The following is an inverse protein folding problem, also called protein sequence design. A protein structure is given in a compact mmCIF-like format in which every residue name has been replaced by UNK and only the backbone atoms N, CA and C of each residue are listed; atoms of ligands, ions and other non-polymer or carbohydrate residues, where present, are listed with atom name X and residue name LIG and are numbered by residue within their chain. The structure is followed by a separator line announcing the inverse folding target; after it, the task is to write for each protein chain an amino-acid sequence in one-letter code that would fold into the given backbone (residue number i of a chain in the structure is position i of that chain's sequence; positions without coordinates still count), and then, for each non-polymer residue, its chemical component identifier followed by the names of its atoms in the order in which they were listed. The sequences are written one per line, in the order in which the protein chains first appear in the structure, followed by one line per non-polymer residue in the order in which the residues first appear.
data_IF_070395145333
#
_entry.id   IF_070395145333
#
_cell.length_a   1.000
_cell.length_b   1.000
_cell.length_c   1.000
_cell.angle_alpha   90.00
_cell.angle_beta   90.00
_cell.angle_gamma   90.00
#
_symmetry.space_group_name_H-M   'P 1'
#
loop_
_entity.id
_entity.type
_entity.pdbx_description
1 polymer ?
#
# COMPACT_ATOMS: atom_id res chain seq x y z
N UNK A 1 -11.67 3.93 -19.78
CA UNK A 1 -9.74 4.19 -19.44
C UNK A 1 -9.64 3.24 -18.36
N UNK A 2 -8.29 3.08 -17.91
CA UNK A 2 -7.30 1.47 -17.70
C UNK A 2 -7.19 2.44 -16.29
N UNK A 3 -8.17 1.73 -15.21
CA UNK A 3 -7.47 2.02 -13.99
C UNK A 3 -6.01 2.00 -13.09
N UNK A 4 -5.43 2.37 -11.89
CA UNK A 4 -4.57 2.75 -11.83
C UNK A 4 -4.57 2.14 -10.43
N UNK A 5 -4.17 1.21 -9.53
CA UNK A 5 -4.48 1.04 -8.23
C UNK A 5 -3.46 1.24 -7.52
N UNK A 6 -3.98 1.77 -6.00
CA UNK A 6 -2.84 1.99 -5.37
C UNK A 6 -3.15 1.92 -3.97
N UNK A 7 -1.82 1.94 -3.27
CA UNK A 7 -1.57 1.36 -1.95
C UNK A 7 -1.16 2.27 -1.86
N UNK A 8 -1.09 3.24 -0.60
CA UNK A 8 -0.54 3.97 0.21
C UNK A 8 -0.18 3.35 1.63
N UNK A 9 0.83 3.32 2.87
CA UNK A 9 1.22 3.07 3.76
C UNK A 9 1.90 3.87 4.41
N UNK A 10 1.47 4.64 5.48
CA UNK A 10 2.30 5.26 6.73
C UNK A 10 2.76 4.34 7.48
N UNK A 11 4.35 4.83 7.92
CA UNK A 11 4.57 3.56 9.21
C UNK A 11 5.54 4.26 10.43
N UNK A 12 4.77 4.79 10.99
CA UNK A 12 5.75 5.10 12.09
C UNK A 12 5.05 4.40 13.75
N UNK A 13 4.72 5.70 14.82
CA UNK A 13 4.43 5.22 16.84
C UNK A 13 2.81 6.02 16.42
N UNK A 14 2.35 5.46 17.49
CA UNK A 14 1.27 6.03 17.81
C UNK A 14 1.40 7.65 18.07
N UNK A 15 2.22 8.64 18.38
CA UNK A 15 2.29 9.55 18.12
C UNK A 15 2.17 10.18 16.51
N UNK A 16 2.81 9.93 15.17
CA UNK A 16 3.11 9.89 14.45
C UNK A 16 1.88 9.89 13.76
N UNK A 17 0.47 8.58 13.94
CA UNK A 17 -0.64 8.32 13.34
C UNK A 17 -1.48 9.69 14.17
N UNK A 18 -0.96 10.22 15.31
CA UNK A 18 -2.25 11.57 15.97
C UNK A 18 -2.02 12.16 14.86
N UNK A 19 -0.42 12.74 14.61
CA UNK A 19 -0.27 13.91 13.50
C UNK A 19 -0.90 13.58 11.94
N UNK A 20 -1.04 12.25 11.40
CA UNK A 20 -1.62 11.89 10.07
C UNK A 20 -2.93 12.27 10.42
N UNK A 21 -3.47 11.59 11.22
CA UNK A 21 -5.01 11.83 11.66
C UNK A 21 -5.55 13.25 11.88
N UNK A 22 -4.61 13.83 12.88
CA UNK A 22 -5.02 16.14 12.64
C UNK A 22 -4.64 16.04 11.18
N UNK A 23 -3.84 16.08 10.45
CA UNK A 23 -3.17 16.53 9.07
C UNK A 23 -4.43 16.10 8.33
N UNK A 24 -4.93 14.96 8.69
CA UNK A 24 -6.06 14.63 7.20
C UNK A 24 -7.41 15.34 7.47
N UNK A 25 -7.02 15.80 9.06
CA UNK A 25 -8.87 16.77 9.27
C UNK A 25 -8.36 17.90 9.35
N UNK A 26 -7.33 18.54 8.89
CA UNK A 26 -7.49 19.86 8.89
C UNK A 26 -8.32 20.80 8.83
N UNK A 27 -9.19 20.84 7.64
CA UNK A 27 -10.01 21.43 6.70
C UNK A 27 -11.34 21.21 7.39
N UNK A 28 -11.84 20.15 8.16
CA UNK A 28 -13.07 19.92 8.96
C UNK A 28 -13.15 21.59 9.93
N UNK A 29 -14.36 21.34 9.51
CA UNK A 29 -14.90 22.88 10.40
C UNK A 29 -15.10 22.68 11.79
N UNK A 30 -15.41 21.19 12.46
CA UNK A 30 -15.72 21.06 13.75
C UNK A 30 -14.37 21.29 14.14
N UNK A 31 -13.79 21.69 15.59
CA UNK A 31 -12.70 21.97 16.20
C UNK A 31 -12.40 20.53 16.63
N UNK A 32 -11.20 19.95 16.53
CA UNK A 32 -10.52 18.81 17.13
C UNK A 32 -9.92 19.46 18.38
N UNK A 33 -10.52 18.46 19.54
CA UNK A 33 -9.82 18.47 20.25
C UNK A 33 -8.13 18.58 20.94
N UNK A 34 -7.26 18.60 21.37
CA UNK A 34 -5.64 18.60 21.94
C UNK A 34 -6.02 17.32 22.45
N UNK A 35 -6.54 16.27 22.84
CA UNK A 35 -6.57 15.22 23.82
C UNK A 35 -7.08 14.30 23.32
N UNK A 36 -7.73 14.70 21.92
CA UNK A 36 -8.18 13.26 21.03
C UNK A 36 -7.31 12.40 20.41
N UNK A 37 -8.13 10.96 21.15
CA UNK A 37 -7.51 10.01 21.12
C UNK A 37 -7.35 9.34 19.57
N UNK A 38 -6.35 8.58 18.92
CA UNK A 38 -6.30 7.83 17.87
C UNK A 38 -7.86 7.55 17.33
N UNK A 39 -8.50 6.49 18.06
CA UNK A 39 -9.53 6.32 18.07
C UNK A 39 -11.04 7.26 17.67
N UNK A 40 -11.04 8.34 18.27
CA UNK A 40 -11.58 9.40 18.17
C UNK A 40 -11.48 10.16 16.90
N UNK A 41 -10.44 10.40 16.43
CA UNK A 41 -10.11 11.16 15.00
C UNK A 41 -9.81 10.33 13.90
N UNK A 42 -10.08 8.86 14.25
CA UNK A 42 -10.29 7.66 12.70
C UNK A 42 -11.70 7.73 12.88
N UNK A 43 -12.44 7.80 13.68
CA UNK A 43 -14.16 7.84 13.74
C UNK A 43 -14.54 9.28 12.99
N UNK A 44 -13.86 10.27 13.05
CA UNK A 44 -14.48 11.60 12.75
C UNK A 44 -13.59 11.45 11.15
N UNK A 45 -13.01 10.77 10.86
CA UNK A 45 -12.26 11.08 9.24
C UNK A 45 -13.43 10.04 8.76
N UNK A 46 -13.72 8.41 9.58
CA UNK A 46 -14.84 7.84 8.90
C UNK A 46 -16.14 8.27 8.69
N UNK A 47 -16.48 9.32 9.65
CA UNK A 47 -17.82 9.79 9.30
C UNK A 47 -18.12 11.33 8.23
N UNK A 48 -17.00 11.75 8.32
CA UNK A 48 -16.46 12.35 6.59
C UNK A 48 -16.90 12.08 5.83
N UNK A 49 -15.89 10.56 5.81
CA UNK A 49 -15.82 10.51 4.37
C UNK A 49 -17.44 9.47 4.33
N UNK A 50 -18.38 9.12 5.25
CA UNK A 50 -19.50 8.69 4.92
C UNK A 50 -20.33 10.27 4.37
N UNK A 51 -20.31 10.99 4.99
CA UNK A 51 -21.52 12.59 4.84
C UNK A 51 -20.82 13.19 3.46
N UNK A 52 -19.39 13.36 3.27
CA UNK A 52 -19.27 14.07 1.95
C UNK A 52 -19.11 13.10 0.70
N UNK A 53 -18.81 11.97 0.96
CA UNK A 53 -18.08 11.18 0.02
C UNK A 53 -18.96 9.75 -0.62
N UNK A 54 -18.91 9.11 -1.82
CA UNK A 54 -19.56 8.11 -2.14
C UNK A 54 -19.31 6.69 -1.40
N UNK A 55 -20.46 6.16 -1.36
CA UNK A 55 -21.55 4.68 -0.63
C UNK A 55 -19.67 3.65 -0.47
N UNK A 56 -19.48 3.53 0.77
CA UNK A 56 -18.53 2.52 0.89
C UNK A 56 -16.70 3.47 1.23
N UNK A 57 -16.63 4.62 0.98
CA UNK A 57 -15.79 5.69 1.23
C UNK A 57 -15.17 5.64 2.78
N UNK A 58 -14.26 5.17 2.98
CA UNK A 58 -12.90 5.49 4.30
C UNK A 58 -12.28 6.57 4.78
N UNK A 59 -12.16 7.46 3.54
CA UNK A 59 -11.44 8.59 3.72
C UNK A 59 -12.19 9.49 2.42
N UNK A 60 -11.65 10.91 2.20
CA UNK A 60 -11.84 11.34 1.24
C UNK A 60 -10.44 11.68 0.59
N UNK A 61 -10.40 11.84 -0.70
CA UNK A 61 -9.31 11.57 -1.15
C UNK A 61 -8.47 13.30 -1.35
N UNK A 62 -9.33 13.97 -0.93
CA UNK A 62 -9.32 15.59 -0.96
C UNK A 62 -8.45 15.85 0.70
N UNK A 63 -8.60 15.36 1.28
CA UNK A 63 -7.66 15.35 2.81
C UNK A 63 -6.41 14.98 2.80
N UNK A 64 -5.59 14.56 1.34
CA UNK A 64 -4.21 14.29 1.48
C UNK A 64 -3.30 15.74 0.83
N UNK A 65 -4.24 16.53 0.76
CA UNK A 65 -3.04 17.47 0.14
C UNK A 65 -4.40 18.74 -0.26
N UNK A 66 -4.01 19.98 -0.08
CA UNK A 66 -5.03 21.54 -0.10
C UNK A 66 -5.34 21.32 -1.65
N UNK A 67 -3.97 21.03 -2.15
CA UNK A 67 -4.29 21.00 -3.88
C UNK A 67 -3.76 19.64 -4.55
N UNK A 68 -4.71 19.38 -5.25
CA UNK A 68 -4.43 17.70 -5.62
C UNK A 68 -4.05 18.03 -6.75
N UNK A 69 -3.32 17.07 -7.12
CA UNK A 69 -2.61 16.65 -8.98
C UNK A 69 -3.62 15.48 -9.59
N UNK A 70 -3.22 14.46 -9.11
CA UNK A 70 -4.42 13.53 -8.96
C UNK A 70 -6.28 13.15 -8.72
N UNK A 71 -6.27 12.25 -8.80
CA UNK A 71 -7.29 11.86 -8.78
C UNK A 71 -7.91 10.34 -7.57
N UNK A 72 -8.83 10.09 -7.87
CA UNK A 72 -8.63 9.17 -6.85
C UNK A 72 -11.14 8.98 -6.70
N UNK A 73 -11.09 7.15 -6.96
CA UNK A 73 -12.62 6.69 -7.23
C UNK A 73 -12.95 6.97 -5.78
N UNK A 74 -14.05 7.60 -5.28
CA UNK A 74 -14.25 7.75 -3.73
C UNK A 74 -14.70 6.46 -3.32
N UNK A 75 -15.57 6.03 -4.02
CA UNK A 75 -16.36 4.53 -4.25
C UNK A 75 -15.11 3.62 -3.82
N UNK A 76 -14.08 3.53 -4.34
CA UNK A 76 -12.82 2.38 -3.25
C UNK A 76 -11.56 2.85 -2.52
N UNK A 77 -11.87 4.31 -2.29
CA UNK A 77 -10.98 5.04 -1.20
C UNK A 77 -11.50 4.00 0.57
N UNK A 78 -10.55 3.67 0.48
CA UNK A 78 -10.56 2.27 1.87
C UNK A 78 -9.36 2.92 3.14
N UNK A 79 -9.44 2.87 4.25
CA UNK A 79 -8.27 3.56 4.97
C UNK A 79 -8.30 2.63 5.98
N UNK A 80 -7.19 1.72 7.18
CA UNK A 80 -6.85 1.16 8.01
C UNK A 80 -6.24 2.02 8.66
N UNK A 81 -6.34 1.85 10.74
CA UNK A 81 -5.23 2.05 11.02
C UNK A 81 -5.15 1.14 11.97
N UNK A 82 -3.87 1.06 12.26
CA UNK A 82 -3.64 -0.17 13.44
C UNK A 82 -2.29 -0.32 14.07
N UNK A 83 -2.21 -0.90 14.99
CA UNK A 83 -1.02 -1.22 15.68
C UNK A 83 -0.34 -2.83 15.16
N UNK A 84 0.58 -2.93 14.43
CA UNK A 84 1.15 -4.34 13.96
C UNK A 84 1.90 -5.07 15.19
N UNK A 85 2.37 -6.26 14.99
CA UNK A 85 2.43 -6.66 15.45
C UNK A 85 4.08 -6.84 16.30
N UNK A 86 4.67 -6.26 15.46
CA UNK A 86 5.97 -5.79 15.70
C UNK A 86 6.46 -4.36 17.38
N UNK A 87 4.65 -3.98 16.89
CA UNK A 87 5.06 -2.59 18.10
C UNK A 87 4.76 -1.06 17.71
N UNK A 88 5.22 -1.39 15.49
CA UNK A 88 5.08 -0.25 14.98
C UNK A 88 3.64 -0.32 14.72
N UNK A 89 3.23 1.51 14.02
CA UNK A 89 1.71 1.57 13.49
C UNK A 89 1.67 1.95 11.96
N UNK A 90 1.00 1.58 11.47
CA UNK A 90 0.50 1.43 9.90
C UNK A 90 -0.42 2.18 9.79
N UNK A 91 -0.63 2.82 8.61
CA UNK A 91 -1.86 3.97 8.29
C UNK A 91 -1.82 3.57 7.09
N UNK A 92 -2.83 2.24 6.10
CA UNK A 92 -3.15 2.16 4.91
C UNK A 92 -4.17 2.35 4.15
N UNK A 93 -3.72 2.71 3.10
CA UNK A 93 -4.88 3.94 1.88
C UNK A 93 -4.95 3.03 0.96
N UNK A 94 -6.03 2.74 0.51
CA UNK A 94 -5.96 1.98 -0.88
C UNK A 94 -7.34 2.70 -1.64
N UNK A 95 -7.00 2.95 -3.00
CA UNK A 95 -8.14 3.83 -3.79
C UNK A 95 -7.95 3.15 -5.17
N UNK A 96 -8.85 3.16 -6.53
CA UNK A 96 -8.37 3.39 -7.73
C UNK A 96 -8.04 4.82 -8.25
N UNK A 97 -7.87 5.19 -9.24
CA UNK A 97 -7.41 6.03 -9.80
C UNK A 97 -7.39 6.27 -11.58
N UNK A 98 -8.48 6.79 -12.49
CA UNK A 98 -8.31 7.56 -13.55
C UNK A 98 -6.78 7.75 -14.19
N UNK A 99 -6.14 8.35 -13.50
CA UNK A 99 -4.81 8.76 -13.94
C UNK A 99 -3.46 8.24 -12.95
N UNK A 100 -2.38 8.49 -13.58
CA UNK A 100 -0.82 7.61 -13.09
C UNK A 100 -0.69 7.94 -11.21
N UNK A 101 -0.20 7.96 -10.32
CA UNK A 101 0.10 8.33 -9.21
C UNK A 101 0.41 9.16 -9.54
N UNK A 102 0.46 10.49 -7.97
CA UNK A 102 0.97 11.53 -8.15
C UNK A 102 1.41 11.81 -6.80
N UNK A 103 3.17 11.39 -6.90
CA UNK A 103 3.66 11.59 -5.34
C UNK A 103 3.25 13.19 -4.78
N UNK A 104 3.36 14.30 -5.65
CA UNK A 104 3.23 15.26 -4.82
C UNK A 104 1.52 15.51 -3.94
N UNK A 105 0.75 14.89 -4.04
CA UNK A 105 -0.44 14.82 -3.35
C UNK A 105 0.40 14.19 -2.01
N UNK A 106 0.96 13.22 -1.64
CA UNK A 106 1.11 12.68 -0.62
C UNK A 106 2.82 12.92 -0.42
N UNK A 107 3.35 13.99 -0.96
CA UNK A 107 4.29 14.19 -0.39
C UNK A 107 3.89 15.38 0.36
N UNK A 108 2.63 16.18 0.51
CA UNK A 108 2.27 17.02 1.57
C UNK A 108 2.07 16.47 3.03
N UNK A 109 1.24 14.73 2.87
CA UNK A 109 1.27 14.27 4.20
C UNK A 109 2.89 14.12 4.84
N UNK A 110 3.62 13.76 3.50
CA UNK A 110 5.08 13.07 4.26
C UNK A 110 5.52 14.68 5.17
N UNK A 111 5.43 15.86 4.25
CA UNK A 111 6.28 17.52 4.96
C UNK A 111 5.51 17.18 6.21
N UNK A 112 4.47 17.50 6.30
CA UNK A 112 3.47 17.80 7.36
C UNK A 112 3.65 16.89 8.52
N UNK A 113 3.65 15.38 8.59
CA UNK A 113 3.56 14.38 9.26
C UNK A 113 5.14 14.00 9.68
N UNK A 114 6.13 14.21 8.87
CA UNK A 114 7.27 13.50 8.98
C UNK A 114 7.68 12.11 9.07
N UNK A 115 6.68 11.38 8.65
CA UNK A 115 6.81 10.05 8.30
C UNK A 115 7.15 9.32 7.29
N UNK A 116 7.50 8.50 6.70
CA UNK A 116 8.17 7.82 5.53
C UNK A 116 6.47 7.45 5.28
N UNK A 117 6.57 7.32 3.61
CA UNK A 117 5.31 7.01 3.28
C UNK A 117 5.58 5.47 2.43
N UNK A 118 4.99 4.73 2.00
CA UNK A 118 5.68 3.48 1.25
C UNK A 118 3.83 3.14 0.23
N UNK A 119 4.69 2.85 -0.96
CA UNK A 119 3.52 3.45 -1.94
C UNK A 119 3.77 2.05 -2.63
N UNK A 120 2.46 1.22 -3.14
CA UNK A 120 2.52 -0.04 -3.93
C UNK A 120 1.15 0.69 -5.29
N UNK A 121 1.51 0.54 -6.41
CA UNK A 121 0.92 1.18 -7.27
C UNK A 121 1.06 -0.09 -8.51
N UNK A 122 -0.53 -0.10 -9.03
CA UNK A 122 0.09 -0.83 -10.55
C UNK A 122 -1.04 -0.05 -11.34
N UNK A 123 -0.95 0.00 -12.89
CA UNK A 123 -1.94 0.55 -13.55
C UNK A 123 -2.40 -1.22 -14.34
N UNK A 124 -3.79 -0.93 -14.93
CA UNK A 124 -4.09 -2.53 -15.48
C UNK A 124 -3.38 -2.51 -16.85
N UNK A 125 -2.17 -1.73 -17.29
CA UNK A 125 -1.83 -2.13 -18.15
C UNK A 125 -0.63 -2.32 -17.73
N UNK A 126 0.09 -3.15 -17.83
CA UNK A 126 1.50 -3.78 -17.53
C UNK A 126 2.63 -2.73 -18.18
N UNK A 127 2.43 -2.50 -19.33
CA UNK A 127 4.11 -1.69 -19.45
C UNK A 127 3.84 0.12 -19.25
N UNK A 128 2.30 0.25 -18.47
CA UNK A 128 2.58 1.46 -18.06
C UNK A 128 3.43 1.96 -16.65
N UNK A 129 2.53 2.04 -15.46
CA UNK A 129 2.98 2.20 -14.02
C UNK A 129 2.82 1.27 -13.66
N UNK A 130 4.00 0.67 -12.66
CA UNK A 130 4.03 -0.49 -11.57
C UNK A 130 4.96 -0.38 -10.68
N UNK A 131 4.42 -1.25 -9.35
CA UNK A 131 5.93 -1.35 -8.56
C UNK A 131 5.67 -0.07 -6.97
N UNK A 132 6.87 -0.06 -6.93
CA UNK A 132 6.53 0.49 -5.56
C UNK A 132 8.17 1.65 -5.50
N UNK A 133 7.09 3.21 -4.72
CA UNK A 133 7.71 4.06 -4.07
C UNK A 133 8.07 4.61 -2.95
N UNK A 134 8.88 5.04 -2.29
CA UNK A 134 9.33 5.17 -1.21
C UNK A 134 9.63 7.10 -1.40
N UNK A 135 8.66 7.63 0.06
CA UNK A 135 8.46 8.99 -0.13
C UNK A 135 9.28 8.89 1.61
N UNK A 136 10.45 9.89 1.58
CA UNK A 136 11.10 10.17 2.34
C UNK A 136 11.94 11.52 2.09
N UNK A 137 12.33 11.93 3.07
CA UNK A 137 13.15 13.08 3.10
C UNK A 137 12.64 14.14 2.13
N UNK A 138 11.43 14.50 2.11
CA UNK A 138 10.40 15.59 0.94
C UNK A 138 10.57 15.32 -0.35
N UNK A 139 10.93 14.16 -1.15
CA UNK A 139 11.42 13.47 -1.93
C UNK A 139 10.39 12.41 -2.30
N UNK A 140 10.46 12.17 -3.43
CA UNK A 140 9.97 10.54 -4.05
C UNK A 140 11.11 9.61 -4.69
N UNK A 141 11.29 8.41 -3.97
CA UNK A 141 12.17 7.42 -4.36
C UNK A 141 11.64 6.43 -5.07
N UNK A 142 11.77 5.98 -6.53
CA UNK A 142 11.62 4.95 -6.96
C UNK A 142 11.89 3.32 -6.60
N UNK A 143 11.21 2.57 -6.06
CA UNK A 143 12.33 1.18 -5.45
C UNK A 143 11.94 0.17 -7.33
N UNK A 144 12.63 0.14 -7.61
CA UNK A 144 12.52 -1.03 -8.78
C UNK A 144 12.80 -2.18 -8.46
N UNK A 145 12.60 -2.71 -7.01
CA UNK A 145 12.37 -4.04 -6.84
C UNK A 145 11.08 -4.63 -7.44
N UNK A 146 11.24 -5.56 -7.40
CA UNK A 146 9.58 -6.17 -7.27
C UNK A 146 8.27 -5.04 -8.34
N UNK A 147 9.10 -5.11 -9.64
CA UNK A 147 7.58 -3.85 -10.39
C UNK A 147 6.84 -4.99 -10.80
N UNK A 148 7.17 -6.26 -11.13
CA UNK A 148 6.14 -7.00 -11.91
C UNK A 148 5.51 -8.03 -11.16
N UNK A 149 6.07 -8.07 -9.95
CA UNK A 149 5.37 -8.53 -8.64
C UNK A 149 4.19 -7.74 -7.83
N UNK A 150 4.31 -6.27 -7.94
CA UNK A 150 3.32 -5.76 -7.89
C UNK A 150 2.13 -5.34 -8.68
N UNK A 151 2.51 -5.49 -9.55
CA UNK A 151 1.36 -5.70 -10.81
C UNK A 151 0.65 -6.88 -10.84
N UNK A 152 1.31 -7.82 -10.97
CA UNK A 152 0.77 -9.14 -10.43
C UNK A 152 -0.46 -9.13 -9.35
N UNK A 153 0.23 -8.92 -8.17
CA UNK A 153 -0.48 -8.87 -6.78
C UNK A 153 -1.69 -7.87 -6.82
N UNK A 154 -1.39 -6.86 -7.50
CA UNK A 154 -2.75 -5.76 -7.79
C UNK A 154 -3.55 -6.03 -8.43
N UNK A 155 -3.23 -6.40 -10.01
CA UNK A 155 -4.17 -6.76 -10.99
C UNK A 155 -5.40 -8.56 -10.84
N UNK A 156 -4.24 -9.57 -10.06
CA UNK A 156 -4.80 -10.70 -9.54
C UNK A 156 -5.90 -10.73 -8.14
N UNK A 157 -5.65 -9.28 -8.03
CA UNK A 157 -6.72 -9.27 -6.17
C UNK A 157 -7.53 -8.27 -6.12
N UNK A 158 -7.62 -7.19 -7.72
CA UNK A 158 -8.61 -6.19 -7.60
C UNK A 158 -8.78 -5.87 -9.35
N UNK A 159 -8.35 -7.07 -10.36
CA UNK A 159 -8.48 -6.84 -11.56
C UNK A 159 -10.37 -6.62 -12.06
N UNK A 160 -10.61 -5.51 -12.88
CA UNK A 160 -12.07 -5.52 -13.43
C UNK A 160 -12.63 -6.74 -12.86
N UNK A 161 -14.15 -6.39 -12.27
CA UNK A 161 -14.84 -7.73 -11.81
C UNK A 161 -14.59 -8.15 -10.29
N UNK A 162 -14.95 -7.28 -9.52
CA UNK A 162 -15.30 -7.91 -8.14
C UNK A 162 -16.66 -9.15 -8.34
N UNK A 163 -15.78 -10.11 -8.47
CA UNK A 163 -16.59 -11.49 -8.16
C UNK A 163 -16.08 -12.45 -9.46
N UNK A 164 -14.97 -13.08 -9.56
CA UNK A 164 -13.98 -13.76 -10.21
C UNK A 164 -12.80 -13.01 -10.64
N UNK A 165 -11.86 -13.98 -9.35
CA UNK A 165 -10.91 -15.07 -9.59
C UNK A 165 -11.15 -15.98 -10.80
N UNK A 166 -11.08 -15.12 -12.23
CA UNK A 166 -10.48 -15.99 -13.32
C UNK A 166 -8.83 -16.04 -13.89
N UNK A 167 -8.31 -16.57 -12.97
CA UNK A 167 -6.84 -16.97 -13.42
C UNK A 167 -6.43 -17.23 -15.05
N UNK A 168 -7.88 -17.64 -15.71
CA UNK A 168 -6.98 -17.70 -17.58
C UNK A 168 -7.57 -15.67 -17.80
N UNK A 169 -8.12 -14.96 -17.70
CA UNK A 169 -7.96 -13.75 -17.71
C UNK A 169 -6.88 -13.46 -17.35
N UNK A 170 -6.40 -13.58 -16.27
CA UNK A 170 -5.01 -12.83 -15.67
C UNK A 170 -3.85 -13.45 -16.25
N UNK A 171 -3.86 -15.03 -16.89
CA UNK A 171 -3.12 -15.59 -17.48
C UNK A 171 -3.05 -15.18 -18.70
N UNK A 172 -4.23 -14.63 -19.47
CA UNK A 172 -4.24 -13.67 -21.23
C UNK A 172 -3.80 -12.47 -21.25
N UNK A 173 -3.63 -11.81 -19.74
CA UNK A 173 -3.03 -10.79 -19.49
C UNK A 173 -1.40 -10.83 -19.49
N UNK A 174 -0.89 -11.95 -18.81
CA UNK A 174 0.53 -12.53 -18.56
C UNK A 174 1.09 -12.68 -20.18
N UNK A 175 0.11 -13.88 -21.19
CA UNK A 175 0.67 -14.29 -22.11
C UNK A 175 0.97 -12.75 -22.90
N UNK A 176 0.25 -11.85 -23.49
CA UNK A 176 -0.02 -10.62 -23.81
C UNK A 176 1.44 -10.12 -22.99
N UNK A 177 1.32 -10.07 -22.21
CA UNK A 177 3.15 -9.91 -21.59
C UNK A 177 4.46 -10.03 -22.38
N UNK A 178 4.51 -11.73 -21.67
CA UNK A 178 5.29 -12.77 -22.29
C UNK A 178 5.49 -12.59 -23.74
N UNK A 179 4.54 -11.76 -24.50
CA UNK A 179 5.52 -11.79 -26.18
C UNK A 179 5.73 -10.12 -25.77
N UNK A 180 5.55 -9.39 -24.98
CA UNK A 180 6.54 -7.90 -25.19
C UNK A 180 8.45 -8.15 -24.83
N UNK A 181 9.17 -8.30 -26.26
CA UNK A 181 10.36 -8.74 -25.51
C UNK A 181 11.25 -7.79 -24.79
N UNK A 182 11.00 -6.01 -24.21
CA UNK A 182 11.04 -5.50 -23.39
C UNK A 182 11.38 -6.47 -21.69
N UNK A 183 10.58 -7.59 -21.55
CA UNK A 183 10.52 -7.59 -19.70
C UNK A 183 11.82 -8.80 -19.87
N UNK A 184 12.65 -8.23 -19.14
CA UNK A 184 13.86 -9.34 -19.10
C UNK A 184 13.43 -10.61 -17.96
N UNK A 185 12.77 -10.81 -17.38
CA UNK A 185 11.88 -11.73 -16.59
C UNK A 185 10.94 -12.52 -17.17
N UNK A 186 10.82 -13.89 -16.74
CA UNK A 186 9.80 -14.79 -17.42
C UNK A 186 8.32 -14.67 -16.33
N UNK A 187 7.34 -15.10 -17.00
CA UNK A 187 6.33 -15.22 -16.23
C UNK A 187 6.54 -15.96 -15.22
N UNK A 188 6.82 -17.25 -15.32
CA UNK A 188 7.62 -18.50 -14.39
C UNK A 188 8.04 -17.67 -13.06
N UNK A 189 9.35 -16.61 -13.88
CA UNK A 189 10.09 -16.37 -12.84
C UNK A 189 9.47 -15.41 -11.65
N UNK A 190 8.43 -14.51 -12.56
CA UNK A 190 7.91 -13.63 -11.98
C UNK A 190 6.72 -14.32 -11.02
N UNK A 191 5.87 -14.94 -11.23
CA UNK A 191 5.67 -15.94 -10.02
C UNK A 191 6.03 -16.77 -9.08
N UNK A 192 7.38 -16.90 -9.41
CA UNK A 192 8.17 -17.38 -7.98
C UNK A 192 8.71 -16.66 -7.20
N UNK A 193 9.15 -15.48 -7.88
CA UNK A 193 9.36 -14.35 -7.03
C UNK A 193 8.22 -13.47 -6.10
N UNK A 194 7.35 -13.44 -6.80
CA UNK A 194 5.85 -13.45 -5.92
C UNK A 194 5.56 -14.21 -4.88
N UNK A 195 5.94 -15.49 -4.90
CA UNK A 195 5.54 -16.51 -4.21
C UNK A 195 6.91 -16.55 -2.94
N UNK A 196 7.93 -16.17 -3.45
CA UNK A 196 9.21 -15.65 -2.49
C UNK A 196 8.91 -14.62 -1.64
N UNK A 197 8.71 -13.71 -2.25
CA UNK A 197 8.37 -12.44 -1.35
C UNK A 197 7.44 -12.49 -0.65
N UNK A 198 6.28 -12.96 -0.93
CA UNK A 198 5.04 -13.37 0.35
C UNK A 198 5.69 -14.26 1.27
N UNK A 199 6.18 -15.36 1.01
CA UNK A 199 6.63 -16.27 2.13
C UNK A 199 8.00 -15.28 3.11
N UNK A 200 8.69 -14.56 2.70
CA UNK A 200 9.49 -13.86 3.27
C UNK A 200 8.89 -12.47 3.83
N UNK A 201 7.61 -11.63 3.72
CA UNK A 201 7.10 -10.99 4.31
C UNK A 201 5.91 -11.71 5.62
N UNK A 202 5.53 -12.90 5.03
CA UNK A 202 4.96 -13.98 6.04
C UNK A 202 5.93 -14.09 7.47
N UNK A 203 7.12 -14.76 7.16
CA UNK A 203 8.18 -15.09 8.26
C UNK A 203 8.28 -13.84 8.92
N UNK A 204 9.03 -12.56 8.45
CA UNK A 204 8.70 -11.41 8.82
C UNK A 204 7.26 -11.31 10.09
N UNK A 205 6.14 -11.41 9.67
CA UNK A 205 4.85 -11.24 9.90
C UNK A 205 5.06 -12.04 11.36
N UNK A 206 5.60 -13.48 11.12
CA UNK A 206 5.36 -14.17 12.70
C UNK A 206 6.40 -14.26 13.23
N UNK A 207 7.66 -13.59 13.08
CA UNK A 207 8.92 -13.45 13.92
C UNK A 207 8.64 -12.01 14.78
N UNK A 208 7.20 -11.62 15.23
CA UNK A 208 7.03 -10.36 15.52
C UNK A 208 7.14 -9.62 17.17
N UNK A 209 8.21 -11.00 17.93
CA UNK A 209 8.39 -10.56 19.12
C UNK A 209 9.97 -10.09 18.94
N UNK A 210 10.62 -10.69 18.28
CA UNK A 210 11.87 -10.71 18.00
C UNK A 210 12.23 -9.42 17.06
N UNK A 211 11.24 -9.11 16.18
CA UNK A 211 11.47 -7.91 15.58
C UNK A 211 11.03 -6.38 16.27
N UNK A 212 10.07 -6.88 17.11
CA UNK A 212 9.84 -5.85 18.14
C UNK A 212 11.00 -5.42 19.01
N UNK A 213 11.69 -6.59 19.78
CA UNK A 213 13.29 -6.28 20.51
C UNK A 213 14.04 -5.82 19.58
N UNK A 214 14.12 -5.88 18.27
CA UNK A 214 15.50 -5.51 17.35
C UNK A 214 14.98 -3.93 16.72
N UNK A 215 13.78 -3.53 16.55
CA UNK A 215 13.54 -2.40 16.41
C UNK A 215 14.06 -1.57 17.91
N UNK A 216 13.71 -1.87 19.03
CA UNK A 216 14.23 -1.09 20.12
C UNK A 216 15.61 -1.12 20.39
N UNK A 217 16.07 -2.14 19.94
CA UNK A 217 17.54 -1.94 19.92
C UNK A 217 17.88 -1.21 18.61
N UNK A 218 17.60 -0.93 17.63
CA UNK A 218 17.84 -0.34 16.90
C UNK A 218 17.42 1.40 17.11
N UNK A 219 16.39 1.39 17.91
CA UNK A 219 16.10 3.13 18.74
C UNK A 219 17.35 3.78 19.71
N UNK A 220 17.58 2.56 20.70
CA UNK A 220 18.03 2.72 21.55
C UNK A 220 19.91 3.12 21.32
N UNK A 221 20.18 2.31 19.81
CA UNK A 221 21.62 2.64 19.49
C UNK A 221 21.63 4.06 18.14
N UNK A 222 20.35 4.46 17.94
CA UNK A 222 20.10 5.44 16.90
C UNK A 222 20.22 4.73 15.80
N UNK A 223 20.64 3.56 14.87
CA UNK A 223 20.60 3.02 13.79
C UNK A 223 19.23 2.88 13.72
N UNK A 224 19.33 4.41 12.41
CA UNK A 224 18.30 5.09 11.34
C UNK A 224 18.32 3.89 10.29
N UNK A 225 18.87 3.68 9.95
CA UNK A 225 18.64 2.43 8.89
C UNK A 225 18.23 1.33 9.22
N UNK A 226 18.82 0.69 10.61
CA UNK A 226 17.95 -0.96 10.55
C UNK A 226 16.43 -0.28 11.30
N UNK A 227 16.13 0.97 11.48
CA UNK A 227 14.96 1.55 11.42
C UNK A 227 13.97 1.90 10.32
N UNK A 228 14.72 2.07 9.28
CA UNK A 228 13.66 2.47 8.27
C UNK A 228 14.07 1.09 7.81
N UNK A 229 14.68 -0.15 7.67
CA UNK A 229 14.17 -1.33 7.37
C UNK A 229 12.94 -1.83 7.60
N UNK A 230 13.11 -1.88 9.30
CA UNK A 230 11.84 -2.38 9.29
C UNK A 230 10.40 -1.81 9.45
N UNK A 231 10.39 -0.34 9.37
CA UNK A 231 9.47 0.25 8.90
C UNK A 231 8.99 -0.08 7.49
N UNK A 232 9.84 -0.34 6.40
CA UNK A 232 10.04 -0.79 5.02
C UNK A 232 9.20 -1.94 4.92
N UNK A 233 9.49 -2.71 5.84
CA UNK A 233 8.84 -4.68 6.44
C UNK A 233 7.82 -4.59 6.46
N UNK A 234 7.43 -3.95 7.56
CA UNK A 234 6.15 -3.51 8.22
C UNK A 234 4.91 -2.59 7.08
N UNK A 235 5.63 -1.94 6.35
CA UNK A 235 4.73 -1.13 5.73
C UNK A 235 4.48 -2.52 4.53
N UNK A 236 5.10 -2.81 3.77
CA UNK A 236 4.91 -4.32 2.89
C UNK A 236 3.86 -5.15 3.24
N UNK A 237 4.33 -5.71 4.48
CA UNK A 237 2.97 -6.28 4.85
C UNK A 237 1.80 -6.16 5.01
N UNK A 238 1.63 -4.71 5.23
CA UNK A 238 0.13 -4.23 4.47
C UNK A 238 -0.09 -3.91 3.14
N UNK A 239 1.27 -3.55 2.41
CA UNK A 239 0.82 -3.23 1.15
C UNK A 239 0.70 -4.20 0.46
N UNK A 240 1.11 -5.70 0.83
CA UNK A 240 0.53 -6.73 0.18
C UNK A 240 -0.25 -7.94 0.88
N UNK A 241 -1.39 -7.22 1.88
CA UNK A 241 -2.34 -7.62 2.51
C UNK A 241 -1.85 -9.34 3.37
N UNK A 242 -0.89 -9.13 4.06
CA UNK A 242 -0.28 -10.40 4.79
C UNK A 242 -1.38 -11.42 5.50
N UNK A 243 -2.19 -10.40 6.08
CA UNK A 243 -3.00 -11.49 6.75
C UNK A 243 -4.11 -12.46 5.64
N UNK A 244 -3.95 -12.48 4.10
CA UNK A 244 -4.50 -13.05 3.71
C UNK A 244 -3.31 -14.12 2.77
N UNK A 245 -2.27 -13.87 3.27
CA UNK A 245 -0.76 -14.61 2.36
C UNK A 245 -1.24 -16.03 1.73
N UNK A 246 -1.40 -17.16 2.68
CA UNK A 246 -1.56 -18.48 2.20
C UNK A 246 -2.66 -18.10 0.93
N UNK A 247 -3.48 -17.54 1.33
CA UNK A 247 -4.82 -17.72 -0.15
C UNK A 247 -4.13 -16.77 -1.10
N UNK A 248 -3.22 -15.64 -0.55
CA UNK A 248 -2.15 -15.27 -2.23
C UNK A 248 -1.34 -16.30 -3.01
N UNK A 249 -0.71 -16.85 -2.21
CA UNK A 249 0.44 -18.19 -2.13
C UNK A 249 -0.74 -18.93 -3.48
N UNK A 250 -1.63 -19.58 -2.96
CA UNK A 250 -2.38 -19.94 -3.62
C UNK A 250 -3.02 -20.06 -4.73
N UNK A 251 -3.08 -18.66 -5.00
CA UNK A 251 -3.48 -17.98 -6.38
C UNK A 251 -1.94 -18.43 -7.47
N UNK A 252 -1.15 -17.80 -6.84
CA UNK A 252 -0.16 -17.55 -7.36
C UNK A 252 0.20 -19.13 -8.36
N UNK A 253 0.26 -19.95 -7.13
CA UNK A 253 0.96 -21.41 -7.73
C UNK A 253 -0.16 -22.04 -8.50
N UNK A 254 -1.49 -21.57 -8.10
CA UNK A 254 -2.73 -22.27 -9.43
C UNK A 254 -2.40 -21.56 -10.55
N UNK A 255 -1.92 -20.37 -10.76
CA UNK A 255 -1.66 -19.68 -12.08
C UNK A 255 -0.46 -20.29 -12.93
N UNK A 256 0.66 -20.69 -11.81
CA UNK A 256 2.00 -21.44 -12.01
C UNK A 256 1.63 -22.64 -12.47
N UNK A 257 0.46 -23.42 -12.23
CA UNK A 257 0.94 -25.03 -12.77
C UNK A 257 -0.01 -24.57 -14.01
N UNK A 258 -1.29 -24.00 -14.12
CA UNK A 258 -1.66 -23.64 -15.94
C UNK A 258 -0.71 -23.19 -16.33
N UNK A 259 0.41 -22.47 -16.38
CA UNK A 259 0.98 -22.17 -16.83
C UNK A 259 2.21 -23.09 -17.39
N UNK A 260 2.73 -23.91 -16.90
CA UNK A 260 3.12 -25.34 -17.31
C UNK A 260 2.52 -25.84 -17.89
N UNK A 261 1.13 -26.17 -17.89
CA UNK A 261 0.62 -27.11 -19.13
C UNK A 261 0.58 -26.01 -20.60
#
# INVERSE_FOLDING_TARGET
MASTRIRVCAVGRQQDMLRLCRYLLRNDEEPLSPEATLEQLIARILHLAHEEGLEGSQFLYEMVADRLYGDAREETCRMNIREESCGLYTALFAYESESLFQPSDWLAVHQACGMPLFVLRASEEFYQEKGMLILSGGRAHDNWERMAEAWLYLNLRYGADFEGRDPRKVRKALVHQAEDEDFEMTVGEMLDACVENLTELQEFYQAAEENRQEIETCRQEKDFQGLFYFFGKAAETRLWDIDHAEEHIAQVESLKEMWGE
#
